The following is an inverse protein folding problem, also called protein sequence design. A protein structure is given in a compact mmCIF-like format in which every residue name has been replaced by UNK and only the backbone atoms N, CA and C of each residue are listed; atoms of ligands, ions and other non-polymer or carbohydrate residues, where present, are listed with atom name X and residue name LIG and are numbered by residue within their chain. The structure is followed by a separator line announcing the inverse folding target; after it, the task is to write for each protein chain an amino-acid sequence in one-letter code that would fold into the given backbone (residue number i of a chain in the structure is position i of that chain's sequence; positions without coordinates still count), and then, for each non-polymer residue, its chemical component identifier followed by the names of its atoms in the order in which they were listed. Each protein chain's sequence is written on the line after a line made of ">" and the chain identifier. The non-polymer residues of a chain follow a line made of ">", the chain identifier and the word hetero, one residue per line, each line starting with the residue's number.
data_IF_105397445435
#
_entry.id   IF_105397445435
#
_cell.length_a   1.000
_cell.length_b   1.000
_cell.length_c   1.000
_cell.angle_alpha   90.00
_cell.angle_beta   90.00
_cell.angle_gamma   90.00
#
_symmetry.space_group_name_H-M   'P 1'
#
loop_
_entity.id
_entity.type
_entity.pdbx_description
1 polymer ?
#
# COMPACT_ATOMS: atom_id res chain seq x y z
N UNK A 1 -7.36 33.81 23.23
CA UNK A 1 -8.87 33.36 23.17
C UNK A 1 -8.60 32.04 23.60
N UNK A 2 -10.19 31.82 24.68
CA UNK A 2 -10.25 30.94 25.51
C UNK A 2 -11.43 30.12 24.97
N UNK A 3 -10.75 28.87 24.68
CA UNK A 3 -11.87 27.43 24.00
C UNK A 3 -13.51 27.98 24.57
N UNK A 4 -13.71 28.34 25.59
CA UNK A 4 -15.11 28.26 25.73
C UNK A 4 -15.87 29.49 25.45
N UNK A 5 -15.20 30.28 24.24
CA UNK A 5 -15.44 31.76 23.67
C UNK A 5 -15.68 31.18 22.45
N UNK A 6 -14.91 30.32 22.05
CA UNK A 6 -15.41 29.75 20.30
C UNK A 6 -16.63 29.41 20.09
N UNK A 7 -17.16 29.82 18.78
CA UNK A 7 -18.43 29.03 18.38
C UNK A 7 -18.10 27.86 17.70
N UNK A 8 -19.78 27.39 18.28
CA UNK A 8 -19.67 25.30 17.91
C UNK A 8 -18.87 25.00 16.34
N UNK A 9 -19.42 26.02 15.71
CA UNK A 9 -18.61 25.45 14.13
C UNK A 9 -16.97 26.03 13.99
N UNK A 10 -16.38 26.56 15.17
CA UNK A 10 -15.60 26.40 15.18
C UNK A 10 -14.09 25.81 15.98
N UNK A 11 -15.45 25.43 16.89
CA UNK A 11 -14.73 23.82 17.54
C UNK A 11 -14.73 22.82 16.63
N UNK A 12 -15.71 22.47 15.92
CA UNK A 12 -15.96 21.28 14.91
C UNK A 12 -15.46 21.56 14.18
N UNK A 13 -14.52 22.97 13.40
CA UNK A 13 -13.19 22.53 12.53
C UNK A 13 -12.10 22.58 13.04
N UNK A 14 -11.23 22.99 14.65
CA UNK A 14 -10.36 22.73 15.31
C UNK A 14 -11.00 20.65 15.47
N UNK A 15 -11.71 20.41 16.01
CA UNK A 15 -11.48 18.59 16.28
C UNK A 15 -11.40 18.05 14.69
N UNK A 16 -11.68 18.64 13.67
CA UNK A 16 -11.63 18.32 12.83
C UNK A 16 -10.33 17.82 11.98
N UNK A 17 -9.55 18.92 12.68
CA UNK A 17 -7.73 18.35 12.44
C UNK A 17 -7.16 17.75 13.96
N UNK A 18 -7.88 17.39 14.67
CA UNK A 18 -6.86 16.60 15.73
C UNK A 18 -7.22 15.16 15.35
N UNK A 19 -6.10 14.50 15.62
CA UNK A 19 -6.13 12.82 16.13
C UNK A 19 -6.98 12.76 16.82
N UNK A 20 -7.15 10.82 17.02
CA UNK A 20 -8.14 10.26 17.77
C UNK A 20 -7.55 10.44 19.22
N UNK A 21 -6.03 10.86 19.87
CA UNK A 21 -5.97 10.71 21.11
C UNK A 21 -6.67 12.18 22.03
N UNK A 22 -6.16 13.36 20.85
CA UNK A 22 -6.79 14.51 21.42
C UNK A 22 -8.63 14.72 21.50
N UNK A 23 -8.99 13.68 20.43
CA UNK A 23 -10.64 14.16 20.26
C UNK A 23 -11.33 13.17 21.12
N UNK A 24 -10.48 12.18 21.72
CA UNK A 24 -10.80 11.12 23.16
C UNK A 24 -11.02 12.17 24.27
N UNK A 25 -9.50 13.12 24.12
CA UNK A 25 -9.43 13.73 25.35
C UNK A 25 -10.41 14.79 25.52
N UNK A 26 -10.63 15.73 24.48
CA UNK A 26 -11.68 16.82 24.21
C UNK A 26 -13.00 15.96 24.70
N UNK A 27 -13.53 15.03 24.04
CA UNK A 27 -14.60 14.38 24.60
C UNK A 27 -15.17 14.14 26.03
N UNK A 28 -13.89 14.13 26.98
CA UNK A 28 -14.12 13.57 28.10
C UNK A 28 -14.06 14.68 28.81
N UNK A 29 -13.62 16.19 28.68
CA UNK A 29 -13.55 17.82 29.07
C UNK A 29 -14.71 18.27 29.41
N UNK A 30 -16.16 17.90 28.58
CA UNK A 30 -17.07 18.68 29.34
C UNK A 30 -18.47 17.68 28.08
N UNK A 31 -19.78 17.77 28.47
CA UNK A 31 -20.79 17.57 27.85
C UNK A 31 -21.00 18.57 26.36
N UNK A 32 -20.56 19.58 26.13
CA UNK A 32 -20.63 20.33 24.78
C UNK A 32 -19.28 19.66 24.03
N UNK A 33 -18.60 19.76 24.59
CA UNK A 33 -17.22 19.09 23.92
C UNK A 33 -17.59 17.40 23.46
N UNK A 34 -18.18 16.96 24.05
CA UNK A 34 -18.86 15.76 23.90
C UNK A 34 -19.77 15.53 22.25
N UNK A 35 -19.83 16.70 22.60
CA UNK A 35 -21.39 16.82 21.28
C UNK A 35 -20.64 17.29 20.35
N UNK A 36 -19.45 18.19 20.49
CA UNK A 36 -18.79 18.48 19.19
C UNK A 36 -18.08 17.62 18.37
N UNK A 37 -17.68 16.39 19.34
CA UNK A 37 -16.56 15.43 19.22
C UNK A 37 -17.77 14.23 18.29
N UNK A 38 -18.81 14.15 18.75
CA UNK A 38 -20.06 13.30 18.44
C UNK A 38 -20.44 13.68 17.43
N UNK A 39 -20.50 15.44 16.85
CA UNK A 39 -21.39 15.52 15.78
C UNK A 39 -19.98 15.95 14.86
N UNK A 40 -19.20 15.67 15.13
CA UNK A 40 -18.12 16.15 13.85
C UNK A 40 -17.71 14.21 13.73
N UNK A 41 -17.71 14.04 12.13
CA UNK A 41 -17.08 12.74 11.57
C UNK A 41 -15.79 12.60 11.88
N UNK A 42 -15.70 11.18 12.35
CA UNK A 42 -14.51 10.74 12.54
C UNK A 42 -13.94 10.06 10.90
N UNK A 43 -12.52 10.91 11.13
CA UNK A 43 -12.06 10.36 9.55
C UNK A 43 -10.37 10.40 10.35
N UNK A 44 -9.98 9.01 10.22
CA UNK A 44 -8.74 8.41 10.39
C UNK A 44 -7.36 9.40 9.32
N UNK A 45 -6.37 9.36 9.24
CA UNK A 45 -5.18 9.16 8.62
C UNK A 45 -4.68 7.81 7.99
N UNK A 46 -4.85 7.34 8.85
CA UNK A 46 -4.19 5.44 9.03
C UNK A 46 -5.15 4.45 9.85
N UNK A 47 -5.08 3.69 9.09
CA UNK A 47 -6.23 2.65 9.75
C UNK A 47 -5.21 1.12 9.16
N UNK A 48 -4.61 0.54 10.15
CA UNK A 48 -3.79 -0.97 9.88
C UNK A 48 -4.75 -2.06 10.58
N UNK A 49 -4.72 -3.16 10.05
CA UNK A 49 -4.98 -4.19 10.90
C UNK A 49 -3.65 -5.39 10.48
N UNK A 50 -3.32 -6.13 11.59
CA UNK A 50 -2.49 -7.42 11.33
C UNK A 50 -2.64 -8.20 12.31
N UNK A 51 -1.94 -9.18 12.31
CA UNK A 51 -2.01 -10.47 13.29
C UNK A 51 -0.71 -10.94 13.75
N UNK A 52 -0.57 -11.24 15.08
CA UNK A 52 0.65 -12.36 15.03
C UNK A 52 0.27 -13.97 15.76
N UNK A 53 0.65 -14.65 15.34
CA UNK A 53 0.47 -15.96 15.54
C UNK A 53 1.61 -15.82 17.17
N UNK A 54 1.13 -16.53 17.93
CA UNK A 54 2.37 -16.91 19.06
C UNK A 54 3.00 -18.03 19.18
N UNK A 55 4.01 -18.22 19.13
CA UNK A 55 5.21 -18.50 18.45
C UNK A 55 5.41 -20.07 19.48
N UNK A 56 4.53 -19.69 20.94
CA UNK A 56 5.27 -20.67 22.36
C UNK A 56 3.36 -21.26 22.58
N UNK A 57 2.39 -20.86 22.61
CA UNK A 57 1.20 -21.29 22.53
C UNK A 57 0.16 -21.53 21.25
N UNK A 58 -0.14 -22.50 20.80
CA UNK A 58 -0.98 -23.20 19.67
C UNK A 58 -2.30 -21.85 19.97
N UNK A 59 -2.83 -21.67 18.91
CA UNK A 59 -3.97 -21.40 18.98
C UNK A 59 -3.68 -19.49 19.78
N UNK A 60 -3.53 -19.64 20.40
CA UNK A 60 -2.84 -18.16 20.54
C UNK A 60 -2.47 -16.87 19.99
N UNK A 61 -3.30 -16.24 19.46
CA UNK A 61 -3.02 -15.32 18.65
C UNK A 61 -3.46 -13.32 19.10
N UNK A 62 -2.92 -12.61 18.43
CA UNK A 62 -2.52 -11.06 18.90
C UNK A 62 -3.31 -10.42 17.48
N UNK A 63 -4.76 -10.20 17.52
CA UNK A 63 -5.23 -9.02 16.19
C UNK A 63 -4.66 -7.71 16.96
N UNK A 64 -3.58 -7.23 16.28
CA UNK A 64 -3.66 -5.40 16.53
C UNK A 64 -4.06 -4.20 15.56
N UNK A 65 -5.08 -3.46 15.87
CA UNK A 65 -5.68 -2.63 15.35
C UNK A 65 -4.58 -0.92 15.73
N UNK A 66 -4.39 -0.51 14.50
CA UNK A 66 -3.47 0.95 14.68
C UNK A 66 -4.87 1.56 14.16
N UNK A 67 -4.95 2.77 14.83
CA UNK A 67 -5.85 3.80 14.19
C UNK A 67 -5.34 5.10 14.78
N UNK A 68 -4.22 5.82 13.41
CA UNK A 68 -3.20 6.90 13.54
C UNK A 68 -2.70 6.48 14.87
N UNK A 69 -2.67 7.30 16.03
CA UNK A 69 -1.67 6.71 17.19
C UNK A 69 -1.96 6.10 17.96
N UNK A 70 -3.34 5.55 17.91
CA UNK A 70 -4.26 4.84 18.95
C UNK A 70 -3.68 3.26 18.41
N UNK A 71 -3.63 2.38 19.40
CA UNK A 71 -3.44 0.67 19.33
C UNK A 71 -4.28 -0.04 20.48
N UNK A 72 -5.05 -0.91 19.87
CA UNK A 72 -5.87 -2.12 20.21
C UNK A 72 -4.92 -3.87 19.75
N UNK A 73 -4.85 -4.03 21.12
CA UNK A 73 -4.42 -5.07 20.52
C UNK A 73 -5.51 -6.41 21.14
N UNK A 74 -5.94 -7.20 20.66
CA UNK A 74 -6.80 -8.39 20.97
C UNK A 74 -6.19 -9.77 21.03
N UNK A 75 -5.86 -10.00 22.17
CA UNK A 75 -4.31 -11.50 22.53
C UNK A 75 -5.77 -12.27 22.98
N UNK A 76 -6.37 -13.26 22.14
CA UNK A 76 -7.33 -14.46 21.97
C UNK A 76 -6.31 -15.65 22.14
N UNK A 77 -7.16 -16.33 23.06
CA UNK A 77 -6.72 -17.89 23.16
C UNK A 77 -8.41 -18.49 23.36
N UNK A 78 -9.22 -19.33 21.87
CA UNK A 78 -10.50 -19.71 22.20
C UNK A 78 -11.77 -18.76 22.08
N UNK A 79 -12.81 -19.09 23.43
CA UNK A 79 -13.36 -17.73 23.25
C UNK A 79 -13.59 -17.13 25.01
N UNK A 80 -11.79 -17.20 25.31
CA UNK A 80 -11.05 -15.83 26.24
C UNK A 80 -10.10 -14.80 25.15
N UNK A 81 -10.31 -13.60 25.60
CA UNK A 81 -9.50 -12.04 25.10
C UNK A 81 -9.13 -11.41 26.00
N UNK A 82 -7.96 -11.16 25.98
CA UNK A 82 -7.83 -9.74 26.53
C UNK A 82 -7.39 -8.48 25.71
N UNK A 83 -8.09 -7.44 25.84
CA UNK A 83 -8.10 -6.58 25.36
C UNK A 83 -6.92 -5.20 25.62
N UNK A 84 -5.92 -5.35 25.25
CA UNK A 84 -4.80 -4.03 25.42
C UNK A 84 -5.50 -3.16 24.60
N UNK A 85 -4.98 -1.83 25.24
CA UNK A 85 -5.62 -0.40 24.68
C UNK A 85 -4.35 0.43 25.00
N UNK A 86 -3.30 1.41 24.40
CA UNK A 86 -2.21 2.36 24.18
C UNK A 86 -2.40 3.30 22.83
N UNK A 87 -1.46 3.95 22.98
CA UNK A 87 -0.92 5.19 22.40
C UNK A 87 0.48 4.62 21.80
N UNK A 88 0.89 4.87 20.30
CA UNK A 88 2.22 4.95 19.88
C UNK A 88 2.63 3.44 20.18
N UNK A 89 1.96 2.33 20.34
CA UNK A 89 2.18 0.98 20.57
C UNK A 89 3.13 0.76 21.94
N UNK A 90 2.05 1.95 22.85
CA UNK A 90 2.77 1.35 23.97
C UNK A 90 1.44 1.26 24.76
N UNK A 91 0.81 -0.62 25.59
CA UNK A 91 0.03 -0.20 26.27
C UNK A 91 -0.37 0.29 27.83
N UNK A 92 -1.32 0.69 27.78
CA UNK A 92 -1.33 1.42 29.74
C UNK A 92 -2.32 0.38 30.10
N UNK A 93 -1.97 0.21 31.12
CA UNK A 93 -2.50 -1.17 32.13
C UNK A 93 -3.64 -1.08 32.44
N UNK A 94 -4.23 0.38 32.37
CA UNK A 94 -5.45 1.06 33.49
C UNK A 94 -6.96 0.56 32.36
N UNK A 95 -6.14 0.59 30.72
CA UNK A 95 -7.21 0.28 29.66
C UNK A 95 -7.37 -0.89 29.52
N UNK A 96 -6.56 -2.12 30.06
CA UNK A 96 -6.68 -3.42 29.93
C UNK A 96 -7.98 -3.65 30.07
N UNK A 97 -8.85 -5.03 29.31
CA UNK A 97 -9.60 -5.41 29.88
C UNK A 97 -9.85 -7.11 29.68
N UNK A 98 -10.46 -7.90 30.52
CA UNK A 98 -10.33 -9.32 29.68
C UNK A 98 -12.18 -9.73 29.39
N UNK A 99 -12.20 -10.35 28.45
CA UNK A 99 -13.51 -10.78 27.94
C UNK A 99 -13.63 -12.14 27.79
N UNK A 100 -14.89 -12.91 27.77
CA UNK A 100 -15.13 -14.27 27.45
C UNK A 100 -15.79 -13.78 26.12
N UNK A 101 -15.24 -13.68 25.11
CA UNK A 101 -15.49 -13.35 23.65
C UNK A 101 -14.61 -13.78 22.93
N UNK A 102 -15.01 -14.56 21.81
CA UNK A 102 -13.84 -14.84 20.74
C UNK A 102 -13.44 -13.17 20.21
N UNK A 103 -11.76 -13.43 20.17
CA UNK A 103 -11.28 -12.30 19.28
C UNK A 103 -11.81 -11.52 17.96
N UNK A 104 -12.27 -12.57 17.39
CA UNK A 104 -12.60 -12.01 16.09
C UNK A 104 -14.23 -11.43 15.78
N UNK A 105 -15.17 -11.66 17.09
CA UNK A 105 -16.42 -11.43 17.26
C UNK A 105 -16.40 -9.94 17.96
N UNK A 106 -15.35 -9.84 19.09
CA UNK A 106 -14.79 -8.34 19.19
C UNK A 106 -14.19 -7.57 18.55
N UNK A 107 -13.21 -7.91 17.61
CA UNK A 107 -12.73 -7.64 16.78
C UNK A 107 -14.23 -6.49 15.62
N UNK A 108 -15.04 -7.03 15.44
CA UNK A 108 -16.26 -6.85 14.38
C UNK A 108 -17.52 -5.87 14.80
N UNK A 109 -17.68 -5.65 16.59
CA UNK A 109 -18.03 -5.26 17.18
C UNK A 109 -17.10 -3.64 17.22
N UNK A 110 -15.89 -3.70 17.66
CA UNK A 110 -15.24 -2.52 17.45
C UNK A 110 -14.64 -1.81 16.27
N UNK A 111 -14.63 -2.74 15.12
CA UNK A 111 -15.19 -2.01 13.64
C UNK A 111 -15.96 -1.21 13.24
N UNK A 112 -16.99 -1.96 13.61
CA UNK A 112 -18.85 -1.39 13.75
C UNK A 112 -18.57 0.10 14.58
N UNK A 113 -18.10 0.01 15.54
CA UNK A 113 -17.57 1.36 16.65
C UNK A 113 -17.00 2.24 15.49
N UNK A 114 -15.88 1.93 15.18
CA UNK A 114 -15.58 3.07 14.08
C UNK A 114 -15.65 3.25 12.91
N UNK A 115 -17.12 2.69 12.37
CA UNK A 115 -17.58 3.11 11.38
C UNK A 115 -18.82 3.80 11.41
N UNK A 116 -19.10 4.35 10.19
CA UNK A 116 -20.57 5.62 10.05
C UNK A 116 -21.23 4.33 8.72
N UNK A 117 -22.23 3.57 9.58
CA UNK A 117 -23.01 3.17 8.42
C UNK A 117 -22.58 2.18 7.69
N UNK A 118 -21.83 1.17 8.86
CA UNK A 118 -20.64 0.03 8.13
C UNK A 118 -19.54 0.91 7.33
N UNK A 119 -19.36 1.77 7.42
CA UNK A 119 -18.32 2.22 6.33
C UNK A 119 -16.96 2.94 7.37
N UNK A 120 -15.72 2.58 7.06
CA UNK A 120 -14.73 3.58 7.88
C UNK A 120 -14.56 4.24 7.21
N UNK A 121 -13.81 5.39 7.45
CA UNK A 121 -13.62 6.36 6.39
C UNK A 121 -11.99 6.85 6.97
N UNK A 122 -11.04 6.37 6.08
CA UNK A 122 -9.43 6.77 6.65
C UNK A 122 -8.79 6.99 5.27
N UNK A 123 -7.72 7.79 5.23
CA UNK A 123 -7.14 7.76 4.53
C UNK A 123 -6.26 7.18 3.28
N UNK A 124 -5.16 6.12 4.47
CA UNK A 124 -4.96 4.74 4.32
C UNK A 124 -5.48 3.95 4.98
N UNK A 125 -5.69 3.06 4.07
CA UNK A 125 -5.90 1.37 4.50
C UNK A 125 -4.88 0.07 4.47
N UNK A 126 -4.41 -0.14 5.74
CA UNK A 126 -3.02 -1.28 5.78
C UNK A 126 -3.66 -2.62 6.29
N UNK A 127 -3.31 -3.87 5.44
CA UNK A 127 -3.88 -5.09 6.09
C UNK A 127 -2.62 -6.30 6.18
N UNK A 128 -2.03 -6.79 7.36
CA UNK A 128 -0.90 -7.29 6.85
C UNK A 128 -0.83 -8.10 7.57
N UNK A 129 -0.07 -9.60 7.42
CA UNK A 129 -0.19 -11.19 8.24
C UNK A 129 -1.23 -11.71 8.89
N UNK A 130 -2.18 -11.37 7.92
CA UNK A 130 -3.61 -11.84 8.71
C UNK A 130 -4.12 -13.64 7.94
N UNK A 131 -4.58 -14.28 8.75
CA UNK A 131 -5.11 -15.16 8.36
C UNK A 131 -6.62 -15.60 8.53
N UNK A 132 -7.46 -14.47 8.43
CA UNK A 132 -8.81 -14.39 8.91
C UNK A 132 -9.72 -13.18 7.79
N UNK A 133 -10.89 -13.89 7.78
CA UNK A 133 -12.12 -13.54 6.79
C UNK A 133 -12.10 -11.75 7.09
N UNK A 134 -12.44 -10.83 6.40
CA UNK A 134 -12.56 -9.20 6.19
C UNK A 134 -14.40 -9.00 7.13
N UNK A 135 -14.67 -8.95 8.12
CA UNK A 135 -15.97 -8.63 8.63
C UNK A 135 -17.04 -8.20 7.78
N UNK A 136 -17.93 -9.21 7.42
CA UNK A 136 -19.06 -8.93 6.92
C UNK A 136 -19.41 -7.53 6.62
N UNK A 137 -19.77 -6.94 7.64
CA UNK A 137 -20.60 -6.04 8.08
C UNK A 137 -20.01 -4.27 7.63
N UNK A 138 -18.58 -4.44 7.08
CA UNK A 138 -17.30 -3.64 7.56
C UNK A 138 -16.91 -3.53 6.01
N UNK A 139 -17.27 -1.78 5.56
CA UNK A 139 -16.23 -1.61 4.21
C UNK A 139 -15.33 -0.53 4.82
N UNK A 140 -14.37 -0.29 3.87
CA UNK A 140 -13.43 0.85 3.70
C UNK A 140 -13.58 1.88 2.62
N UNK A 141 -13.63 3.06 3.11
CA UNK A 141 -13.42 4.05 2.12
C UNK A 141 -12.00 4.96 2.12
N UNK A 142 -10.97 4.34 1.04
CA UNK A 142 -9.61 5.15 1.29
C UNK A 142 -9.46 5.71 -0.25
N UNK A 143 -7.84 6.46 0.26
CA UNK A 143 -7.29 7.06 -1.40
C UNK A 143 -6.11 5.94 -1.24
N UNK A 144 -5.50 5.19 -0.18
CA UNK A 144 -4.52 4.31 -0.24
C UNK A 144 -4.50 2.96 0.31
N UNK A 145 -4.22 2.02 -0.58
CA UNK A 145 -4.62 0.44 0.05
C UNK A 145 -2.99 -0.29 0.68
N UNK A 146 -3.26 -0.62 1.14
CA UNK A 146 -1.73 -2.02 1.04
C UNK A 146 -2.10 -3.09 1.69
N UNK A 147 -1.70 -4.30 1.29
CA UNK A 147 -2.43 -5.56 1.87
C UNK A 147 -1.12 -6.53 1.36
N UNK A 148 -0.48 -6.57 2.40
CA UNK A 148 0.61 -7.83 2.83
C UNK A 148 0.86 -8.87 3.20
N UNK A 149 1.61 -9.96 2.89
CA UNK A 149 1.40 -11.40 3.58
C UNK A 149 0.30 -11.80 4.12
N UNK A 150 -0.83 -11.35 3.27
CA UNK A 150 -2.20 -12.51 3.51
C UNK A 150 -2.21 -13.70 3.34
N UNK A 151 -2.55 -14.57 3.86
CA UNK A 151 -2.84 -15.70 3.61
C UNK A 151 -3.73 -15.78 2.51
N UNK A 152 -4.27 -16.75 2.01
CA UNK A 152 -5.01 -17.73 1.15
C UNK A 152 -6.46 -18.46 1.50
N UNK A 153 -6.80 -17.90 1.67
CA UNK A 153 -7.69 -16.72 0.23
C UNK A 153 -8.05 -15.76 0.66
N UNK A 154 -7.65 -15.19 1.71
CA UNK A 154 -8.39 -14.06 2.05
C UNK A 154 -8.22 -12.57 1.52
N UNK A 155 -6.93 -12.27 0.40
CA UNK A 155 -6.52 -10.98 0.32
C UNK A 155 -7.56 -10.87 -1.08
N UNK A 156 -8.03 -11.25 -1.28
CA UNK A 156 -9.36 -11.25 -2.26
C UNK A 156 -10.18 -10.25 -1.80
N UNK A 157 -10.95 -11.22 -0.49
CA UNK A 157 -11.41 -10.91 0.08
C UNK A 157 -11.31 -9.35 0.56
N UNK A 158 -10.33 -8.85 1.36
CA UNK A 158 -10.05 -7.90 1.83
C UNK A 158 -9.78 -6.82 0.32
N UNK A 159 -9.51 -7.04 -0.44
CA UNK A 159 -9.29 -5.91 -1.57
C UNK A 159 -10.61 -5.61 -2.17
N UNK A 160 -11.85 -6.57 -2.08
CA UNK A 160 -12.88 -6.12 -2.52
C UNK A 160 -13.63 -5.18 -1.40
N UNK A 161 -13.16 -5.50 0.26
CA UNK A 161 -13.68 -4.63 1.11
C UNK A 161 -13.17 -3.42 1.00
N UNK A 162 -12.12 -3.37 0.80
CA UNK A 162 -11.55 -2.19 0.78
C UNK A 162 -11.61 -1.27 -0.32
N UNK A 163 -12.19 -1.73 -1.45
CA UNK A 163 -12.35 -0.84 -2.89
C UNK A 163 -13.65 -0.82 -3.77
N UNK A 164 -14.46 -1.65 -2.72
CA UNK A 164 -16.09 -1.95 -3.18
C UNK A 164 -16.99 -0.04 -2.98
N UNK A 165 -16.47 0.40 -2.24
CA UNK A 165 -16.73 1.82 -1.83
C UNK A 165 -15.94 3.39 -1.92
N UNK A 166 -14.91 2.83 -2.54
CA UNK A 166 -13.51 3.24 -2.94
C UNK A 166 -13.95 3.44 -4.29
N UNK A 167 -13.98 4.98 -4.59
CA UNK A 167 -13.55 5.07 -5.81
C UNK A 167 -12.01 5.26 -6.36
N UNK A 168 -11.56 6.02 -7.19
CA UNK A 168 -10.27 5.78 -7.76
C UNK A 168 -9.48 5.99 -6.45
N UNK A 169 -8.24 5.28 -6.53
CA UNK A 169 -6.96 5.19 -5.83
C UNK A 169 -6.19 6.05 -6.08
N UNK A 170 -5.09 6.24 -4.89
CA UNK A 170 -4.05 7.38 -5.56
C UNK A 170 -2.83 6.44 -5.09
N UNK A 171 -3.33 4.92 -4.49
CA UNK A 171 -1.81 4.33 -3.95
C UNK A 171 -2.85 2.81 -3.83
N UNK A 172 -2.02 1.74 -4.50
CA UNK A 172 -2.33 0.90 -4.20
C UNK A 172 -1.17 -0.39 -3.97
N UNK A 173 -0.93 -0.83 -2.86
CA UNK A 173 0.69 -1.79 -2.53
C UNK A 173 -0.57 -3.31 -2.49
N UNK A 174 0.44 -4.28 -2.88
CA UNK A 174 -0.63 -5.42 -2.86
C UNK A 174 0.99 -6.50 -2.85
N UNK A 175 1.32 -7.08 -1.73
CA UNK A 175 2.17 -8.09 -1.80
C UNK A 175 2.37 -9.32 -0.88
N UNK A 176 1.04 -9.87 -1.76
CA UNK A 176 0.35 -11.33 -1.05
C UNK A 176 0.65 -12.79 -2.10
N UNK A 177 1.66 -13.66 -1.25
CA UNK A 177 1.82 -14.54 -1.74
C UNK A 177 1.01 -15.81 -2.52
N UNK A 178 0.75 -15.92 -3.50
CA UNK A 178 0.19 -17.69 -3.71
C UNK A 178 -1.49 -17.24 -4.17
N UNK A 179 -1.86 -15.80 -4.66
CA UNK A 179 -3.13 -15.28 -4.90
C UNK A 179 -2.96 -15.24 -6.50
N UNK A 180 -2.32 -14.97 -7.23
CA UNK A 180 -1.89 -14.46 -8.56
C UNK A 180 -3.42 -14.71 -9.24
N UNK A 181 -3.84 -15.62 -9.47
CA UNK A 181 -4.37 -15.73 -10.66
C UNK A 181 -6.05 -15.21 -10.34
N UNK A 182 -6.16 -14.74 -8.96
CA UNK A 182 -7.50 -14.38 -8.53
C UNK A 182 -7.68 -12.58 -7.91
N UNK A 183 -6.46 -12.28 -7.57
CA UNK A 183 -6.07 -11.32 -7.52
C UNK A 183 -6.22 -10.00 -8.41
N UNK A 184 -5.12 -10.47 -9.79
CA UNK A 184 -4.98 -9.53 -10.93
C UNK A 184 -6.40 -9.12 -11.52
N UNK A 185 -7.73 -10.09 -12.05
CA UNK A 185 -9.06 -9.52 -12.28
C UNK A 185 -10.17 -8.37 -11.40
N UNK A 186 -9.32 -8.63 -9.99
CA UNK A 186 -10.20 -7.70 -9.06
C UNK A 186 -8.89 -5.99 -9.36
N UNK A 187 -7.84 -6.28 -9.30
CA UNK A 187 -7.04 -5.27 -9.35
C UNK A 187 -7.13 -4.29 -10.64
N UNK A 188 -7.23 -5.08 -11.88
CA UNK A 188 -7.23 -4.13 -13.35
C UNK A 188 -9.01 -3.80 -13.09
N UNK A 189 -9.45 -4.19 -12.75
CA UNK A 189 -11.05 -3.08 -12.34
C UNK A 189 -10.63 -1.53 -11.67
N UNK A 190 -9.56 -1.88 -10.84
CA UNK A 190 -9.51 -0.52 -10.23
C UNK A 190 -8.58 0.65 -10.51
N UNK A 191 -9.40 1.81 -11.19
CA UNK A 191 -8.46 3.14 -11.39
C UNK A 191 -7.50 3.45 -10.33
N UNK A 192 -6.20 3.22 -10.50
CA UNK A 192 -5.30 3.60 -9.27
C UNK A 192 -4.25 4.69 -10.19
N UNK A 193 -4.01 5.99 -9.57
CA UNK A 193 -3.78 6.91 -10.61
C UNK A 193 -2.00 7.55 -10.19
N UNK A 194 -1.64 7.26 -8.53
CA UNK A 194 -0.06 8.00 -7.88
C UNK A 194 0.67 6.86 -8.77
N UNK A 195 0.26 5.47 -7.86
CA UNK A 195 1.08 4.11 -7.02
C UNK A 195 0.86 2.68 -7.46
N UNK A 196 1.12 2.03 -8.36
CA UNK A 196 1.03 0.86 -8.28
C UNK A 196 1.77 -0.15 -7.96
N UNK A 197 2.21 -0.75 -6.40
CA UNK A 197 2.97 -1.78 -6.17
C UNK A 197 2.58 -3.47 -6.21
N UNK A 198 2.26 -3.93 -6.99
CA UNK A 198 1.86 -5.37 -7.19
C UNK A 198 3.20 -6.61 -7.37
N UNK A 199 3.30 -7.72 -6.46
CA UNK A 199 3.94 -8.39 -5.78
C UNK A 199 3.43 -9.68 -5.60
N UNK A 200 3.57 -10.79 -5.82
CA UNK A 200 4.37 -11.52 -6.74
C UNK A 200 3.46 -11.31 -8.22
N UNK A 201 3.70 -12.26 -8.86
CA UNK A 201 3.37 -12.18 -10.60
C UNK A 201 1.98 -11.77 -10.80
N UNK A 202 1.88 -10.82 -11.29
CA UNK A 202 0.37 -10.54 -11.93
C UNK A 202 -0.39 -10.96 -12.70
N UNK A 203 0.55 -11.87 -13.75
CA UNK A 203 0.21 -12.63 -14.96
C UNK A 203 -0.79 -11.87 -15.78
N UNK A 204 -0.55 -9.49 -15.78
CA UNK A 204 -0.96 -9.30 -17.08
C UNK A 204 -0.71 -9.52 -18.43
N UNK A 205 -1.16 -8.96 -19.11
CA UNK A 205 -0.68 -8.57 -20.46
C UNK A 205 -0.19 -7.31 -21.05
N UNK A 206 0.20 -7.42 -22.14
CA UNK A 206 0.60 -5.87 -22.83
C UNK A 206 -0.26 -5.05 -22.85
N UNK A 207 -1.36 -5.01 -23.33
CA UNK A 207 -2.95 -4.25 -22.88
C UNK A 207 -3.08 -3.95 -22.27
N UNK A 208 -3.20 -4.78 -21.01
CA UNK A 208 -3.67 -4.33 -19.61
C UNK A 208 -2.17 -3.93 -19.00
N UNK A 209 -0.93 -4.30 -19.29
CA UNK A 209 -0.01 -3.41 -18.92
C UNK A 209 -0.08 -1.70 -19.50
N UNK A 210 -0.34 -1.29 -20.67
CA UNK A 210 -0.38 -0.59 -21.38
C UNK A 210 -2.05 0.51 -20.74
N UNK A 211 -3.15 -0.18 -20.45
CA UNK A 211 -4.05 0.82 -19.62
C UNK A 211 -3.89 1.27 -18.19
N UNK A 212 -2.87 0.78 -17.74
CA UNK A 212 -2.21 1.31 -15.76
C UNK A 212 -1.74 2.47 -16.25
N UNK A 213 -3.05 3.82 -15.61
CA UNK A 213 -2.77 5.54 -15.15
C UNK A 213 -1.23 5.45 -14.25
N UNK A 214 -1.07 4.55 -13.34
CA UNK A 214 -0.49 4.87 -12.19
C UNK A 214 1.65 5.29 -13.11
N UNK A 215 2.22 6.31 -12.68
CA UNK A 215 3.65 5.79 -13.92
C UNK A 215 4.87 5.50 -12.34
N UNK A 216 4.13 5.52 -10.97
CA UNK A 216 5.26 5.16 -10.26
C UNK A 216 4.42 3.16 -9.64
N UNK A 217 5.51 2.79 -10.42
CA UNK A 217 5.46 1.54 -10.69
C UNK A 217 5.96 0.30 -10.40
N UNK A 218 5.48 -0.77 -9.86
CA UNK A 218 6.15 -2.02 -9.27
C UNK A 218 5.43 -3.24 -9.85
N UNK A 219 5.71 -3.65 -11.16
CA UNK A 219 5.22 -5.48 -10.95
C UNK A 219 5.89 -6.22 -11.80
N UNK A 220 5.55 -7.63 -11.32
CA UNK A 220 6.08 -8.61 -12.02
C UNK A 220 4.88 -9.43 -12.73
N UNK A 221 5.36 -10.04 -14.23
CA UNK A 221 4.26 -10.72 -15.26
C UNK A 221 5.04 -11.29 -16.04
N UNK A 222 4.57 -13.01 -16.04
CA UNK A 222 5.37 -13.45 -17.46
C UNK A 222 4.74 -13.18 -18.73
N UNK A 223 3.20 -12.68 -18.43
CA UNK A 223 2.45 -12.58 -19.77
C UNK A 223 2.38 -11.33 -20.77
N UNK A 224 3.89 -10.17 -20.25
CA UNK A 224 4.57 -9.21 -20.53
C UNK A 224 5.44 -9.27 -21.48
N UNK A 225 5.23 -9.32 -22.66
CA UNK A 225 6.50 -9.20 -23.78
C UNK A 225 7.72 -8.31 -23.64
N UNK A 226 8.34 -8.43 -23.93
CA UNK A 226 9.86 -7.10 -24.25
C UNK A 226 9.27 -6.42 -24.87
N UNK A 227 8.55 -6.23 -25.64
CA UNK A 227 7.87 -5.17 -26.19
C UNK A 227 6.94 -4.50 -26.09
N UNK A 228 5.91 -4.84 -25.40
CA UNK A 228 4.78 -4.35 -24.47
C UNK A 228 5.59 -3.61 -22.85
N UNK A 229 7.35 -4.04 -22.60
CA UNK A 229 7.91 -3.49 -21.46
C UNK A 229 8.36 -2.36 -22.02
N UNK A 230 8.92 -2.54 -23.02
CA UNK A 230 9.44 -1.04 -24.18
C UNK A 230 8.63 -0.10 -23.94
N UNK A 231 7.35 0.12 -24.70
CA UNK A 231 6.07 0.71 -24.89
C UNK A 231 5.99 0.96 -23.37
N UNK A 232 5.79 0.51 -22.48
CA UNK A 232 5.59 1.02 -21.12
C UNK A 232 6.49 1.76 -20.40
N UNK A 233 7.76 0.96 -20.80
CA UNK A 233 9.16 2.43 -20.58
C UNK A 233 8.68 3.86 -21.18
N UNK A 234 8.43 3.74 -22.67
CA UNK A 234 8.37 5.10 -23.25
C UNK A 234 7.17 5.86 -22.60
N UNK A 235 6.04 4.77 -22.34
CA UNK A 235 4.96 5.92 -21.47
C UNK A 235 5.72 6.66 -20.30
N UNK A 236 6.21 6.08 -19.57
CA UNK A 236 6.68 6.05 -17.99
C UNK A 236 7.42 7.36 -18.74
N UNK A 237 8.50 7.46 -19.66
CA UNK A 237 9.53 8.51 -19.88
C UNK A 237 8.37 10.27 -20.00
N UNK A 238 7.51 9.71 -21.21
CA UNK A 238 6.45 10.62 -20.90
C UNK A 238 5.45 11.25 -20.37
N UNK A 239 4.88 10.25 -19.70
CA UNK A 239 3.70 10.84 -18.24
C UNK A 239 4.65 10.87 -16.99
N UNK A 240 6.07 10.22 -16.75
CA UNK A 240 6.44 10.26 -15.23
C UNK A 240 6.89 11.23 -14.70
N UNK A 241 6.20 10.95 -13.32
CA UNK A 241 6.94 12.72 -12.45
C UNK A 241 8.20 12.20 -12.16
N UNK A 242 8.58 13.51 -11.39
CA UNK A 242 10.22 13.24 -10.62
C UNK A 242 10.47 11.92 -10.00
N UNK A 243 9.76 12.06 -8.85
CA UNK A 243 9.59 11.19 -7.76
C UNK A 243 9.17 9.64 -8.03
N UNK A 244 8.52 9.36 -9.68
CA UNK A 244 8.16 8.40 -9.78
C UNK A 244 9.33 7.34 -10.58
N UNK A 245 9.03 6.52 -10.25
CA UNK A 245 9.98 5.11 -10.47
C UNK A 245 8.89 3.58 -11.06
N UNK A 246 10.04 3.24 -12.57
CA UNK A 246 9.42 2.34 -13.08
C UNK A 246 9.72 0.85 -12.59
N UNK A 247 9.50 -0.06 -12.16
CA UNK A 247 10.27 -1.20 -11.65
C UNK A 247 9.08 -2.56 -12.56
N UNK A 248 9.52 -3.19 -13.21
CA UNK A 248 9.04 -4.39 -14.25
C UNK A 248 9.52 -5.10 -14.77
N UNK A 249 9.31 -6.16 -14.23
CA UNK A 249 10.13 -7.98 -14.12
C UNK A 249 9.04 -9.04 -15.19
N UNK A 250 10.02 -9.01 -16.30
CA UNK A 250 9.44 -10.22 -17.22
C UNK A 250 9.45 -11.34 -17.39
N UNK A 251 9.19 -12.38 -17.86
CA UNK A 251 9.97 -13.81 -18.30
C UNK A 251 9.94 -13.48 -20.20
N UNK A 252 11.07 -13.80 -20.00
CA UNK A 252 11.19 -13.09 -21.82
C UNK A 252 11.36 -14.40 -22.13
N UNK A 253 11.56 -14.23 -23.74
CA UNK A 253 11.54 -15.61 -24.42
C UNK A 253 12.92 -16.42 -24.03
N UNK A 254 12.96 -18.10 -23.83
CA UNK A 254 14.22 -18.92 -23.69
C UNK A 254 15.14 -18.19 -24.43
N UNK A 255 15.06 -18.07 -25.53
CA UNK A 255 16.36 -17.44 -26.19
C UNK A 255 17.09 -16.39 -26.32
N UNK A 256 16.38 -15.40 -25.68
CA UNK A 256 16.44 -13.85 -25.59
C UNK A 256 17.76 -13.60 -24.68
N UNK A 257 18.64 -13.12 -25.47
CA UNK A 257 19.26 -12.14 -24.88
C UNK A 257 19.63 -11.05 -25.09
N UNK A 258 20.04 -10.53 -23.74
CA UNK A 258 20.20 -8.65 -23.66
C UNK A 258 21.07 -7.82 -24.77
N UNK A 259 21.71 -8.44 -25.62
CA UNK A 259 22.53 -7.89 -26.57
C UNK A 259 21.26 -7.62 -27.67
N UNK A 260 20.10 -8.59 -27.63
CA UNK A 260 18.90 -8.03 -28.77
C UNK A 260 18.38 -7.60 -28.28
N UNK A 261 18.57 -6.97 -27.10
CA UNK A 261 17.47 -5.31 -26.78
C UNK A 261 17.58 -4.52 -27.96
N UNK A 262 16.88 -4.20 -28.67
CA UNK A 262 16.60 -2.63 -29.22
C UNK A 262 16.51 -1.72 -28.58
N UNK A 263 16.73 -0.69 -27.60
CA UNK A 263 16.05 0.77 -27.20
C UNK A 263 15.80 1.30 -28.85
N UNK A 264 14.79 1.87 -28.42
CA UNK A 264 14.62 3.45 -29.55
C UNK A 264 16.22 4.22 -29.78
N UNK A 265 15.84 4.04 -30.83
CA UNK A 265 17.27 4.32 -31.34
C UNK A 265 17.32 6.67 -31.28
N UNK A 266 16.04 6.75 -31.18
CA UNK A 266 16.12 8.44 -31.12
C UNK A 266 16.57 8.77 -29.15
N UNK A 267 16.62 7.56 -28.80
CA UNK A 267 17.21 7.91 -27.13
C UNK A 267 18.62 8.40 -27.01
N UNK A 268 18.94 9.42 -26.68
CA UNK A 268 19.92 9.85 -26.03
C UNK A 268 20.65 9.07 -25.12
N UNK A 269 21.69 8.34 -25.47
CA UNK A 269 22.09 7.40 -24.33
C UNK A 269 23.54 7.51 -24.26
N UNK A 270 23.83 7.09 -22.42
CA UNK A 270 25.11 7.71 -21.96
C UNK A 270 25.44 6.46 -21.00
N UNK A 271 26.15 5.35 -21.35
CA UNK A 271 26.25 4.05 -20.83
C UNK A 271 27.24 4.64 -19.36
N UNK A 272 26.76 3.87 -18.44
CA UNK A 272 27.09 4.07 -16.72
C UNK A 272 28.24 3.20 -16.30
N UNK A 273 28.04 1.96 -16.90
CA UNK A 273 28.82 0.77 -17.02
C UNK A 273 28.98 0.05 -18.04
N UNK A 274 29.73 -0.73 -18.39
CA UNK A 274 30.33 -1.36 -19.71
C UNK A 274 28.83 -3.07 -19.94
N UNK A 275 27.90 -2.57 -21.13
CA UNK A 275 26.99 -3.72 -20.86
C UNK A 275 28.26 -5.01 -21.07
N UNK A 276 27.58 -6.06 -20.09
CA UNK A 276 27.59 -7.46 -20.26
C UNK A 276 26.27 -8.12 -20.96
N UNK A 277 26.54 -9.54 -20.88
CA UNK A 277 25.31 -10.36 -21.31
C UNK A 277 23.88 -10.39 -20.28
N UNK A 278 24.44 -9.98 -18.55
CA UNK A 278 23.05 -10.17 -17.83
C UNK A 278 22.76 -8.56 -17.20
N UNK A 279 23.60 -7.50 -17.95
CA UNK A 279 23.42 -6.16 -17.39
C UNK A 279 23.74 -5.21 -18.27
N UNK A 280 22.81 -4.25 -18.44
CA UNK A 280 22.58 -3.08 -18.87
C UNK A 280 22.31 -1.91 -17.82
N UNK A 281 23.48 -0.59 -18.12
CA UNK A 281 22.99 0.24 -16.91
C UNK A 281 23.58 1.59 -17.89
N UNK A 282 22.39 2.02 -17.96
CA UNK A 282 22.87 3.67 -18.98
C UNK A 282 21.86 4.94 -18.40
N UNK A 283 22.47 5.82 -19.11
CA UNK A 283 21.40 6.89 -18.54
C UNK A 283 21.12 7.35 -19.66
N UNK A 284 19.40 7.79 -19.87
CA UNK A 284 18.49 8.58 -20.90
C UNK A 284 19.34 9.90 -20.72
N UNK A 285 19.81 10.33 -21.46
CA UNK A 285 20.01 12.44 -21.25
C UNK A 285 18.84 12.85 -22.45
N UNK A 286 17.99 12.46 -23.47
CA UNK A 286 17.21 13.10 -24.01
C UNK A 286 16.29 11.87 -24.94
N UNK A 287 16.01 12.74 -26.09
CA UNK A 287 15.09 11.67 -27.15
C UNK A 287 13.67 11.33 -27.01
N UNK A 288 13.41 12.05 -25.34
CA UNK A 288 11.71 11.77 -25.41
C UNK A 288 11.13 13.14 -25.09
N UNK A 289 9.85 13.36 -25.23
CA UNK A 289 9.55 14.55 -24.23
C UNK A 289 8.05 14.21 -23.63
N UNK A 290 8.61 14.83 -21.91
CA UNK A 290 7.51 14.62 -20.99
C UNK A 290 6.38 15.33 -20.84
N UNK A 291 5.39 15.41 -20.89
CA UNK A 291 4.24 16.11 -20.57
C UNK A 291 4.42 17.01 -19.54
N UNK A 292 5.15 16.85 -18.29
CA UNK A 292 4.94 17.46 -17.35
C UNK A 292 6.84 18.43 -17.51
N UNK A 293 7.33 18.70 -18.46
CA UNK A 293 8.19 19.58 -19.12
C UNK A 293 9.71 18.73 -18.12
N UNK A 294 9.55 17.55 -17.87
CA UNK A 294 10.90 16.87 -17.22
C UNK A 294 11.40 16.60 -18.10
N UNK A 295 12.49 17.17 -18.12
CA UNK A 295 13.83 16.78 -19.16
C UNK A 295 15.11 16.38 -18.23
N UNK A 296 15.02 15.98 -17.06
CA UNK A 296 16.32 15.86 -15.92
C UNK A 296 16.44 13.92 -16.80
N UNK A 297 17.73 13.73 -16.74
CA UNK A 297 18.60 12.85 -17.03
C UNK A 297 17.64 11.60 -16.30
N UNK A 298 17.15 10.04 -16.79
CA UNK A 298 16.78 9.07 -16.41
C UNK A 298 18.21 7.83 -16.52
N UNK A 299 18.17 7.35 -15.22
CA UNK A 299 18.84 5.96 -14.72
C UNK A 299 18.15 4.67 -15.33
N UNK A 300 18.89 3.81 -16.48
CA UNK A 300 18.19 2.95 -16.97
C UNK A 300 18.85 1.93 -16.50
N UNK A 301 18.46 0.54 -15.55
CA UNK A 301 18.94 -0.40 -15.77
C UNK A 301 17.87 -1.29 -16.16
N UNK A 302 18.45 -2.60 -16.80
CA UNK A 302 18.19 -3.55 -17.65
C UNK A 302 19.10 -5.01 -17.17
N UNK A 303 18.43 -6.03 -16.54
CA UNK A 303 18.94 -7.38 -15.95
C UNK A 303 18.04 -8.28 -16.28
N UNK A 304 19.13 -8.96 -16.39
CA UNK A 304 18.32 -10.48 -16.89
C UNK A 304 19.21 -11.89 -15.93
N UNK A 305 18.00 -11.91 -14.92
CA UNK A 305 18.39 -12.47 -13.65
C UNK A 305 16.65 -13.69 -13.04
N UNK A 306 17.91 -15.08 -13.00
CA UNK A 306 16.99 -16.11 -12.55
C UNK A 306 16.03 -15.98 -13.96
N UNK A 307 16.31 -15.90 -15.21
CA UNK A 307 15.01 -16.27 -16.05
C UNK A 307 13.83 -14.95 -16.56
N UNK A 308 14.12 -14.13 -15.14
CA UNK A 308 13.48 -12.74 -15.39
C UNK A 308 14.21 -11.85 -16.51
N UNK A 309 13.59 -10.73 -17.33
CA UNK A 309 14.13 -9.22 -17.42
C UNK A 309 13.23 -8.65 -16.75
N UNK A 310 14.30 -7.72 -15.79
CA UNK A 310 13.87 -6.71 -14.88
C UNK A 310 14.54 -4.89 -15.43
N UNK A 311 13.24 -4.40 -15.76
CA UNK A 311 13.67 -2.84 -16.07
C UNK A 311 13.40 -1.92 -15.08
N UNK A 312 14.30 -1.23 -15.54
CA UNK A 312 14.26 -0.07 -13.51
C UNK A 312 14.44 1.02 -13.99
N UNK A 313 13.55 2.03 -14.22
CA UNK A 313 13.08 3.17 -14.56
C UNK A 313 13.45 4.86 -13.83
N UNK A 314 14.05 5.33 -13.34
CA UNK A 314 14.23 6.76 -12.66
C UNK A 314 14.63 8.24 -12.83
N UNK A 315 14.51 9.04 -12.20
CA UNK A 315 15.24 10.26 -12.15
C UNK A 315 17.02 10.10 -11.55
N UNK A 316 18.29 10.68 -12.56
CA UNK A 316 19.13 10.27 -12.07
C UNK A 316 19.35 11.63 -10.89
N UNK A 317 19.80 11.34 -9.79
CA UNK A 317 19.78 12.59 -8.77
C UNK A 317 21.64 12.80 -8.49
N UNK A 318 22.41 12.41 -9.61
CA UNK A 318 24.28 12.43 -9.71
C UNK A 318 24.75 12.19 -8.39
N UNK A 319 24.43 11.66 -7.30
CA UNK A 319 24.84 10.93 -6.11
C UNK A 319 23.74 9.52 -6.15
N UNK A 320 24.30 8.32 -6.30
CA UNK A 320 23.89 7.76 -5.89
C UNK A 320 24.31 7.07 -4.60
N UNK A 321 23.47 7.20 -3.65
CA UNK A 321 23.69 6.49 -2.14
C UNK A 321 23.78 5.38 -2.67
N UNK A 322 24.53 4.31 -2.48
CA UNK A 322 24.69 3.03 -2.18
C UNK A 322 23.29 2.44 -1.75
N UNK A 323 22.45 1.57 -2.19
CA UNK A 323 21.73 0.37 -1.82
C UNK A 323 21.90 0.30 -0.63
N UNK A 324 20.97 0.52 0.30
CA UNK A 324 21.59 -0.34 1.66
C UNK A 324 21.16 -1.67 1.33
N UNK A 325 22.66 -2.51 1.14
CA UNK A 325 22.71 -3.77 1.15
C UNK A 325 21.72 -4.84 2.00
N UNK A 326 21.09 -5.11 1.26
CA UNK A 326 19.69 -6.39 2.01
C UNK A 326 20.50 -7.27 1.86
N UNK A 327 21.37 -8.14 3.18
CA UNK A 327 21.67 -9.01 3.36
C UNK A 327 20.13 -10.16 3.92
N UNK A 328 20.11 -10.59 2.83
CA UNK A 328 19.23 -11.91 2.94
C UNK A 328 19.78 -12.58 4.25
N UNK A 329 18.93 -13.49 4.90
CA UNK A 329 19.35 -13.94 6.51
C UNK A 329 19.40 -15.13 5.71
N UNK A 330 20.62 -15.79 5.89
CA UNK A 330 20.94 -17.25 5.61
C UNK A 330 19.91 -18.12 6.38
#
# INVERSE_FOLDING_TARGET
>A
MSWQMLTVPNHQKIVKLLDYESRCNIRQCSKDDRDVVDSTKLRFEKFRISEKLSKWVQEKTTIRLEIDSFTIWLTGKDNLTKIDRGWKGEPIEELSDIKHENRFEILQKLLLRFSKNGVIHTDTVEVNEIDFHAPESIKFKCSNLKLHNIANPFAVEWLKKATEVSGNLKKLEVQCWGQDEQLWPEIAGIDVTESLILEPNMNCNDEQLENLKAMNFKISSSSVTVHGAMRRLEKFLKFGKKSDRLELSIEPPREFQLADLALPRYFEIKNLKNPDEASFVAKILGGFENVHGIQDPRKIEIQLNWGFLQIICFVYEGKEKPLPCRLYPF
#
